data_IF_298838427258
#
_entry.id   IF_298838427258
#
_cell.length_a   1.000
_cell.length_b   1.000
_cell.length_c   1.000
_cell.angle_alpha   90.00
_cell.angle_beta   90.00
_cell.angle_gamma   90.00
#
_symmetry.space_group_name_H-M   'P 1'
#
loop_
_entity.id
_entity.type
_entity.pdbx_description
1 polymer ?
#
# COMPACT_ATOMS: atom_id res chain seq x y z
N UNK A 1 26.77 -16.73 -8.22
CA UNK A 1 25.15 -17.54 -8.40
C UNK A 1 25.07 -17.59 -6.96
N UNK A 2 25.45 -17.78 -5.93
CA UNK A 2 25.01 -18.71 -4.76
C UNK A 2 24.36 -17.62 -3.79
N UNK A 3 24.87 -16.31 -3.89
CA UNK A 3 24.40 -15.27 -3.58
C UNK A 3 23.13 -14.84 -3.94
N UNK A 4 22.87 -15.20 -5.08
CA UNK A 4 21.16 -15.16 -6.03
C UNK A 4 20.08 -15.71 -4.81
N UNK A 5 20.82 -17.25 -4.89
CA UNK A 5 19.95 -17.95 -4.08
C UNK A 5 19.56 -17.75 -2.61
N UNK A 6 20.81 -17.62 -2.61
CA UNK A 6 20.93 -17.10 -0.90
C UNK A 6 20.04 -16.42 -0.47
N UNK A 7 19.72 -14.97 -1.05
CA UNK A 7 19.38 -13.78 -1.03
C UNK A 7 17.86 -13.91 -1.01
N UNK A 8 17.24 -14.52 -2.48
CA UNK A 8 15.92 -14.94 -2.74
C UNK A 8 15.43 -15.85 -0.83
N UNK A 9 16.28 -16.67 -1.16
CA UNK A 9 15.78 -17.73 0.33
C UNK A 9 15.63 -16.88 1.71
N UNK A 10 16.47 -16.15 2.01
CA UNK A 10 16.49 -15.12 2.99
C UNK A 10 15.49 -13.93 2.89
N UNK A 11 15.24 -13.46 1.61
CA UNK A 11 14.08 -12.54 1.58
C UNK A 11 12.29 -13.15 1.47
N UNK A 12 12.62 -14.68 1.10
CA UNK A 12 11.13 -15.21 1.53
C UNK A 12 11.31 -15.31 2.90
N UNK A 13 12.34 -15.76 3.56
CA UNK A 13 12.33 -15.90 5.51
C UNK A 13 12.34 -14.60 6.10
N UNK A 14 12.52 -13.43 5.59
CA UNK A 14 12.33 -12.45 6.12
C UNK A 14 10.59 -11.91 5.75
N UNK A 15 10.74 -11.79 4.72
CA UNK A 15 8.91 -12.02 4.78
C UNK A 15 7.72 -13.05 5.53
N UNK A 16 8.33 -14.43 5.54
CA UNK A 16 7.21 -15.16 6.38
C UNK A 16 7.68 -15.12 7.76
N UNK A 17 9.16 -14.75 8.44
CA UNK A 17 9.29 -14.31 9.52
C UNK A 17 8.88 -12.99 10.31
N UNK A 18 8.47 -11.86 9.05
CA UNK A 18 7.90 -10.81 9.58
C UNK A 18 6.18 -11.25 9.49
N UNK A 19 5.54 -11.58 9.08
CA UNK A 19 4.21 -11.96 8.74
C UNK A 19 3.86 -12.84 10.10
N UNK A 20 4.57 -14.16 10.96
CA UNK A 20 4.59 -14.71 11.83
C UNK A 20 4.53 -13.90 12.94
N UNK A 21 6.05 -13.44 13.06
CA UNK A 21 5.96 -11.92 14.02
C UNK A 21 5.27 -11.02 14.26
N UNK A 22 4.15 -10.07 13.25
CA UNK A 22 3.91 -9.27 13.24
C UNK A 22 2.11 -10.20 14.11
N UNK A 23 1.95 -10.95 13.29
CA UNK A 23 0.30 -11.79 14.16
C UNK A 23 0.75 -12.07 15.54
N UNK A 24 1.99 -12.61 15.81
CA UNK A 24 2.33 -13.01 17.23
C UNK A 24 2.38 -11.66 17.70
N UNK A 25 2.77 -10.50 17.39
CA UNK A 25 2.23 -9.40 18.52
C UNK A 25 1.13 -9.03 18.88
N UNK A 26 0.61 -8.90 17.57
CA UNK A 26 -1.48 -8.61 17.66
C UNK A 26 -2.34 -9.37 17.89
N UNK A 27 -1.69 -10.71 18.38
CA UNK A 27 -2.24 -11.31 19.16
C UNK A 27 -3.04 -11.63 20.41
N UNK A 28 -4.75 -11.76 20.29
CA UNK A 28 -5.23 -11.34 21.73
C UNK A 28 -4.86 -12.49 22.86
N UNK A 29 -4.17 -13.63 22.81
CA UNK A 29 -3.58 -14.50 23.64
C UNK A 29 -1.87 -14.39 23.04
N UNK A 30 -1.41 -13.34 23.71
CA UNK A 30 -0.26 -13.40 23.60
C UNK A 30 0.67 -14.72 24.19
N UNK A 31 1.59 -15.11 23.31
CA UNK A 31 2.57 -16.14 23.84
C UNK A 31 4.12 -15.52 23.51
N UNK A 32 4.70 -15.36 24.45
CA UNK A 32 6.33 -14.67 24.86
C UNK A 32 7.22 -15.36 23.63
N UNK A 33 6.78 -16.86 23.49
CA UNK A 33 7.50 -17.75 22.99
C UNK A 33 7.39 -17.76 21.51
N UNK A 34 6.08 -17.52 20.88
CA UNK A 34 6.41 -17.40 19.72
C UNK A 34 6.65 -15.60 19.31
N UNK A 35 6.45 -14.70 19.99
CA UNK A 35 7.31 -13.91 19.64
C UNK A 35 8.26 -13.49 19.14
N UNK A 36 9.31 -14.51 20.78
CA UNK A 36 11.09 -14.64 20.30
C UNK A 36 10.86 -15.54 18.85
N UNK A 37 10.62 -16.80 19.08
CA UNK A 37 10.89 -17.69 18.10
C UNK A 37 10.33 -16.52 16.27
N UNK A 38 9.46 -15.84 15.59
CA UNK A 38 9.67 -15.18 15.10
C UNK A 38 9.99 -14.08 15.04
N UNK A 39 10.26 -13.32 15.80
CA UNK A 39 11.26 -11.83 16.04
C UNK A 39 12.90 -12.49 15.36
N UNK A 40 13.24 -13.93 16.08
CA UNK A 40 14.61 -14.43 15.31
C UNK A 40 14.52 -14.93 14.01
N UNK A 41 13.70 -16.02 13.79
CA UNK A 41 13.58 -15.86 12.10
C UNK A 41 13.52 -14.23 11.31
N UNK A 42 12.51 -13.57 11.78
CA UNK A 42 12.79 -12.25 10.74
C UNK A 42 14.06 -11.83 11.13
N UNK A 43 14.77 -11.72 12.09
CA UNK A 43 16.00 -11.26 12.27
C UNK A 43 17.45 -11.80 11.19
N UNK A 44 16.91 -12.77 11.77
CA UNK A 44 18.18 -13.85 10.82
C UNK A 44 17.70 -13.90 9.29
N UNK A 45 16.68 -13.56 9.17
CA UNK A 45 16.39 -13.11 7.06
C UNK A 45 16.59 -12.33 6.81
N UNK A 46 17.14 -10.71 7.62
CA UNK A 46 16.97 -9.40 7.35
C UNK A 46 18.60 -9.36 7.49
N UNK A 47 19.87 -10.04 8.40
CA UNK A 47 20.65 -10.47 8.46
C UNK A 47 21.26 -11.34 7.18
N UNK A 48 20.54 -12.23 7.03
CA UNK A 48 20.86 -13.38 5.53
C UNK A 48 20.86 -11.89 4.21
N UNK A 49 19.60 -11.29 4.26
CA UNK A 49 19.92 -10.05 2.86
C UNK A 49 20.74 -9.69 2.82
N UNK A 50 20.99 -8.79 3.91
CA UNK A 50 22.23 -7.99 3.81
C UNK A 50 23.57 -9.02 3.96
N UNK A 51 23.58 -9.60 4.53
CA UNK A 51 25.03 -10.80 4.17
C UNK A 51 24.98 -11.05 2.52
N UNK A 52 24.06 -11.63 1.59
CA UNK A 52 23.92 -12.39 0.69
C UNK A 52 24.18 -10.81 -0.67
N UNK A 53 23.59 -9.37 -0.41
CA UNK A 53 24.15 -8.57 -0.66
C UNK A 53 25.41 -8.22 -0.89
N UNK A 54 26.17 -8.15 0.08
CA UNK A 54 27.41 -7.95 0.36
C UNK A 54 28.16 -9.45 -0.10
N UNK A 55 27.92 -10.25 -0.37
CA UNK A 55 28.88 -11.36 -0.87
C UNK A 55 28.73 -11.58 -2.54
N UNK A 56 27.31 -10.61 -3.15
CA UNK A 56 27.35 -9.95 -4.59
C UNK A 56 28.15 -9.20 -4.65
N UNK A 57 28.74 -8.38 -3.63
CA UNK A 57 29.90 -7.35 -3.86
C UNK A 57 30.88 -7.74 -4.67
N UNK A 58 31.63 -9.27 -3.76
CA UNK A 58 32.39 -9.60 -3.85
C UNK A 58 33.00 -10.81 -4.65
N UNK A 59 31.86 -11.09 -5.24
CA UNK A 59 31.56 -12.05 -6.72
C UNK A 59 31.94 -11.08 -7.99
N UNK A 60 30.91 -9.65 -8.28
CA UNK A 60 30.95 -8.98 -8.99
C UNK A 60 32.33 -8.11 -9.36
N UNK A 61 32.76 -7.88 -7.99
CA UNK A 61 34.13 -6.68 -7.95
C UNK A 61 33.57 -5.34 -7.96
N UNK A 62 32.55 -4.89 -8.04
CA UNK A 62 31.63 -4.07 -7.86
C UNK A 62 31.22 -3.42 -6.20
N UNK A 63 32.13 -2.71 -5.37
CA UNK A 63 31.61 -2.82 -4.00
C UNK A 63 29.64 -1.81 -4.25
N UNK A 64 29.42 -2.61 -3.78
CA UNK A 64 28.28 -2.04 -3.14
C UNK A 64 27.81 -1.00 -2.28
N UNK A 65 27.70 0.63 -2.06
CA UNK A 65 27.40 1.35 -1.28
C UNK A 65 26.78 1.03 0.15
N UNK A 66 28.05 0.97 0.85
CA UNK A 66 27.31 1.03 2.62
C UNK A 66 25.96 1.43 2.90
N UNK A 67 25.75 2.77 2.16
CA UNK A 67 24.38 2.83 2.04
C UNK A 67 23.07 2.17 1.33
N UNK A 68 23.71 1.38 0.31
CA UNK A 68 22.47 0.41 -0.06
C UNK A 68 22.08 -0.61 0.59
N UNK A 69 23.51 -0.97 1.48
CA UNK A 69 22.73 -1.91 2.89
C UNK A 69 22.72 -1.83 4.21
N UNK A 70 22.70 -0.44 4.21
CA UNK A 70 21.43 0.67 5.39
C UNK A 70 19.87 0.89 4.59
N UNK A 71 19.69 0.69 3.66
CA UNK A 71 18.62 1.46 2.63
C UNK A 71 17.19 0.72 3.16
N UNK A 72 17.64 -0.98 2.54
CA UNK A 72 17.08 -2.21 2.45
C UNK A 72 16.36 -2.42 3.87
N UNK A 73 17.07 -2.99 5.00
CA UNK A 73 16.67 -3.06 6.47
C UNK A 73 16.07 -2.06 6.86
N UNK A 74 16.55 -0.73 6.64
CA UNK A 74 15.95 0.09 7.55
C UNK A 74 14.79 0.66 7.02
N UNK A 75 13.99 1.00 5.81
CA UNK A 75 13.25 0.88 4.84
C UNK A 75 12.20 -0.22 5.26
N UNK A 76 12.64 -1.48 5.22
CA UNK A 76 11.64 -2.39 5.57
C UNK A 76 11.13 -2.46 7.01
N UNK A 77 12.10 -2.68 7.60
CA UNK A 77 11.26 -1.88 9.54
C UNK A 77 10.67 -0.91 9.59
N UNK A 78 10.98 0.30 8.61
CA UNK A 78 10.60 1.63 9.02
C UNK A 78 8.89 1.42 8.58
N UNK A 79 8.64 0.52 7.12
CA UNK A 79 7.41 0.26 7.14
C UNK A 79 6.51 -0.79 8.08
N UNK A 80 7.07 -1.53 7.93
CA UNK A 80 6.49 -3.17 9.47
C UNK A 80 6.36 -2.33 10.72
N UNK A 81 6.96 -1.65 11.24
CA UNK A 81 7.17 -0.72 12.50
C UNK A 81 5.64 0.14 12.46
N UNK A 82 5.42 0.79 11.09
CA UNK A 82 4.27 1.54 11.06
C UNK A 82 3.20 1.17 10.85
N UNK A 83 3.01 -0.22 10.13
CA UNK A 83 1.88 -0.70 10.13
C UNK A 83 1.21 -1.30 11.04
N UNK A 84 2.39 -1.83 11.95
CA UNK A 84 2.34 -2.44 13.76
C UNK A 84 1.35 -1.33 14.25
N UNK A 85 1.83 0.10 14.43
CA UNK A 85 1.21 1.38 14.99
C UNK A 85 0.03 1.31 14.62
N UNK A 86 0.09 1.44 12.89
CA UNK A 86 -1.32 1.48 12.48
C UNK A 86 -2.16 0.60 13.37
N UNK A 87 -2.14 -0.23 13.49
CA UNK A 87 -2.94 -1.62 13.52
C UNK A 87 -3.15 -1.54 15.05
N UNK A 88 -2.67 -0.85 16.25
CA UNK A 88 -3.17 -0.83 17.99
C UNK A 88 -3.61 0.51 17.52
N UNK A 89 -3.13 1.27 17.12
CA UNK A 89 -4.02 3.12 16.56
C UNK A 89 -5.65 2.67 16.24
N UNK A 90 -5.89 1.88 15.08
CA UNK A 90 -7.28 1.60 15.07
C UNK A 90 -7.71 0.54 15.90
N UNK A 91 -7.05 -0.47 16.75
CA UNK A 91 -8.02 -1.18 17.72
C UNK A 91 -8.29 -0.25 18.82
N UNK A 92 -7.36 1.15 19.46
CA UNK A 92 -7.58 1.68 20.27
C UNK A 92 -8.71 2.95 19.77
N UNK A 93 -8.73 3.07 18.88
CA UNK A 93 -9.76 4.03 18.27
C UNK A 93 -11.33 2.94 18.40
N UNK A 94 -11.69 1.96 18.42
CA UNK A 94 -12.86 0.91 18.06
C UNK A 94 -12.78 0.61 19.53
N UNK A 95 -12.34 0.23 20.98
CA UNK A 95 -12.19 0.14 21.99
C UNK A 95 -12.84 1.59 22.43
N UNK A 96 -12.07 3.02 22.33
CA UNK A 96 -12.73 4.38 22.63
C UNK A 96 -13.94 4.03 22.12
N UNK A 97 -14.91 3.62 20.65
CA UNK A 97 -16.54 3.58 20.24
C UNK A 97 -17.04 2.73 20.90
N UNK A 98 -16.80 1.89 22.23
CA UNK A 98 -17.39 0.91 22.74
C UNK A 98 -17.45 -0.60 22.11
N UNK A 99 -16.58 -1.01 21.00
CA UNK A 99 -16.19 -2.36 20.46
C UNK A 99 -15.36 -3.06 21.72
N UNK A 100 -15.44 -4.20 21.32
CA UNK A 100 -14.71 -5.37 21.66
C UNK A 100 -13.50 -5.67 21.40
N UNK A 101 -12.64 -4.88 21.04
CA UNK A 101 -11.29 -5.10 20.39
C UNK A 101 -10.10 -5.81 21.81
N UNK A 102 -9.90 -7.00 21.43
CA UNK A 102 -9.44 -7.55 22.16
C UNK A 102 -7.69 -7.71 21.64
N UNK A 103 -7.31 -6.19 21.99
CA UNK A 103 -6.02 -5.71 22.13
C UNK A 103 -5.07 -6.74 23.22
N UNK A 104 -4.33 -7.07 22.78
CA UNK A 104 -3.12 -7.94 24.04
C UNK A 104 -2.98 -6.54 24.90
N UNK A 105 -2.66 -6.90 26.36
CA UNK A 105 -2.49 -6.23 27.51
C UNK A 105 -1.64 -5.47 27.67
N UNK A 106 -0.61 -5.41 26.47
CA UNK A 106 0.70 -4.86 26.76
C UNK A 106 0.30 -3.80 25.02
N UNK A 107 -0.21 -3.67 24.80
CA UNK A 107 -0.65 -2.85 23.43
C UNK A 107 -0.13 -1.53 23.40
N UNK A 108 -0.46 -0.98 24.07
CA UNK A 108 0.28 0.83 24.23
C UNK A 108 1.52 1.08 24.84
N UNK A 109 2.23 -0.05 25.09
CA UNK A 109 3.49 -0.31 25.31
C UNK A 109 4.25 -0.68 23.98
N UNK A 110 3.91 -1.56 22.96
CA UNK A 110 4.13 -2.31 21.66
C UNK A 110 4.34 -1.10 20.50
N UNK A 111 2.97 -0.35 21.06
CA UNK A 111 2.47 0.78 19.79
C UNK A 111 3.56 1.95 19.70
N UNK A 112 3.66 2.07 20.98
CA UNK A 112 5.09 3.10 21.43
C UNK A 112 6.70 2.84 20.66
N UNK A 113 6.37 1.16 21.24
CA UNK A 113 8.39 1.02 20.68
C UNK A 113 7.94 0.98 19.18
N UNK A 114 6.95 0.81 18.46
CA UNK A 114 6.60 0.02 16.79
C UNK A 114 6.79 2.19 16.67
N UNK A 115 6.42 3.17 16.79
CA UNK A 115 6.27 3.80 16.79
C UNK A 115 8.13 4.49 16.74
N UNK A 116 8.68 4.45 18.08
CA UNK A 116 10.04 4.69 17.96
C UNK A 116 11.00 3.66 16.75
N UNK A 117 10.37 2.65 16.80
CA UNK A 117 10.88 1.75 15.72
C UNK A 117 11.06 2.32 13.77
N UNK A 118 9.34 2.61 13.88
CA UNK A 118 9.24 3.39 12.64
C UNK A 118 9.99 4.98 12.53
N UNK A 119 10.06 5.72 13.04
CA UNK A 119 10.91 7.02 13.26
C UNK A 119 12.35 6.96 13.10
N UNK A 120 13.36 5.66 13.39
CA UNK A 120 14.54 5.14 13.89
C UNK A 120 14.74 4.73 12.12
N UNK A 121 13.58 3.65 11.99
CA UNK A 121 14.10 3.31 10.58
C UNK A 121 13.83 4.41 9.10
N UNK A 122 12.86 5.23 9.00
CA UNK A 122 12.59 6.36 8.37
C UNK A 122 13.83 7.14 8.51
N UNK A 123 14.41 7.40 9.37
CA UNK A 123 15.75 8.22 9.84
C UNK A 123 17.04 7.76 9.45
N UNK A 124 17.07 6.57 9.35
CA UNK A 124 18.38 5.91 8.94
C UNK A 124 18.01 5.56 7.41
N UNK A 125 16.79 5.47 6.67
CA UNK A 125 16.64 5.37 5.47
C UNK A 125 17.16 6.70 4.78
N UNK A 126 16.67 8.17 5.66
CA UNK A 126 16.67 9.24 4.83
C UNK A 126 18.68 9.53 4.95
N UNK A 127 19.39 8.77 6.11
CA UNK A 127 20.59 8.88 6.36
C UNK A 127 20.98 7.85 4.98
N UNK A 128 20.34 6.80 4.68
CA UNK A 128 20.83 5.97 3.33
C UNK A 128 20.70 6.74 2.60
N UNK A 129 19.84 7.54 2.01
CA UNK A 129 19.59 7.88 0.58
C UNK A 129 20.57 9.45 0.69
N UNK A 130 20.76 9.55 1.19
CA UNK A 130 22.01 10.95 1.83
C UNK A 130 23.17 10.69 1.30
N UNK A 131 23.60 9.28 2.19
CA UNK A 131 24.67 8.53 1.52
C UNK A 131 24.81 8.41 0.31
N UNK A 132 23.63 8.04 -0.35
CA UNK A 132 23.09 7.94 -1.74
C UNK A 132 23.66 8.71 -3.26
N UNK A 133 23.71 9.71 -2.30
CA UNK A 133 23.48 11.51 -3.06
C UNK A 133 22.32 11.35 -3.80
N UNK A 134 20.87 10.66 -3.62
CA UNK A 134 19.99 10.89 -3.74
C UNK A 134 19.14 11.92 -3.98
N UNK A 135 19.46 12.80 -2.55
CA UNK A 135 19.14 14.64 -2.83
C UNK A 135 19.82 15.45 -4.25
N UNK A 136 21.05 15.11 -3.68
CA UNK A 136 21.61 15.57 -5.12
C UNK A 136 21.31 15.72 -6.85
N UNK A 137 21.50 14.45 -7.15
CA UNK A 137 20.70 13.83 -8.21
C UNK A 137 19.22 13.79 -7.92
N UNK A 138 18.73 14.48 -7.41
CA UNK A 138 16.88 14.79 -7.35
C UNK A 138 17.55 15.90 -8.07
N UNK A 139 18.04 17.13 -6.95
CA UNK A 139 18.21 18.57 -7.38
C UNK A 139 18.78 18.85 -9.20
N UNK A 140 19.40 17.65 -9.17
CA UNK A 140 20.87 17.81 -10.52
C UNK A 140 19.43 17.58 -11.54
N UNK A 141 18.63 16.52 -11.50
CA UNK A 141 17.84 16.13 -12.36
C UNK A 141 16.28 17.12 -12.41
N UNK A 142 16.27 18.12 -11.20
CA UNK A 142 14.80 19.07 -11.69
C UNK A 142 15.36 19.88 -12.45
N UNK A 143 16.74 20.56 -11.65
CA UNK A 143 17.67 21.79 -12.37
C UNK A 143 17.99 21.46 -13.50
N UNK A 144 18.50 20.16 -14.61
CA UNK A 144 18.55 20.06 -15.78
C UNK A 144 17.24 20.88 -17.17
N UNK A 145 18.01 21.64 -17.61
CA UNK A 145 16.67 22.51 -18.74
C UNK A 145 16.11 21.17 -19.18
N UNK A 146 14.40 21.28 -19.77
CA UNK A 146 13.39 20.23 -19.90
C UNK A 146 12.99 19.11 -18.83
N UNK A 147 14.06 19.12 -17.49
CA UNK A 147 13.65 18.22 -16.61
C UNK A 147 12.49 18.60 -15.75
N UNK A 148 11.96 19.73 -15.55
CA UNK A 148 10.90 20.49 -14.53
C UNK A 148 9.61 19.83 -14.51
N UNK A 149 8.94 19.51 -16.22
CA UNK A 149 7.80 18.98 -15.93
C UNK A 149 8.04 17.42 -15.23
N UNK A 150 8.97 16.87 -15.54
CA UNK A 150 9.39 15.35 -15.24
C UNK A 150 9.41 15.70 -13.21
N UNK A 151 9.96 16.73 -12.98
CA UNK A 151 10.04 17.04 -11.77
C UNK A 151 8.29 17.25 -10.88
N UNK A 152 7.86 17.94 -11.79
CA UNK A 152 5.84 18.18 -11.06
C UNK A 152 5.38 17.22 -11.61
N UNK A 153 5.50 16.42 -12.09
CA UNK A 153 4.93 15.05 -12.41
C UNK A 153 5.15 14.29 -11.77
N UNK A 154 6.27 13.99 -11.42
CA UNK A 154 6.60 13.23 -9.97
C UNK A 154 6.47 13.24 -8.50
N UNK A 155 6.32 14.90 -8.26
CA UNK A 155 6.12 15.52 -7.10
C UNK A 155 4.23 15.74 -7.14
N UNK A 156 3.21 15.68 -7.92
CA UNK A 156 2.00 15.30 -8.12
C UNK A 156 1.58 13.31 -7.90
N UNK A 157 2.70 13.05 -8.65
CA UNK A 157 2.39 11.44 -7.93
C UNK A 157 2.68 10.97 -6.85
N UNK A 158 3.74 11.77 -6.32
CA UNK A 158 3.78 11.03 -4.86
C UNK A 158 2.75 12.14 -4.02
N UNK A 159 2.61 13.42 -4.08
CA UNK A 159 1.58 13.83 -3.08
C UNK A 159 0.11 13.06 -3.48
N UNK A 160 -0.35 12.99 -4.82
CA UNK A 160 -1.52 12.09 -4.83
C UNK A 160 -1.15 10.84 -4.10
N UNK A 161 -0.37 9.78 -3.81
CA UNK A 161 -0.06 8.63 -3.04
C UNK A 161 -0.41 9.16 -1.48
N UNK A 162 0.31 9.98 -1.24
CA UNK A 162 -0.04 10.50 0.21
C UNK A 162 -1.08 11.08 0.90
N UNK A 163 -1.80 11.84 -0.39
CA UNK A 163 -3.29 12.01 -0.11
C UNK A 163 -4.06 10.59 0.03
N UNK A 164 -3.82 9.77 -1.11
CA UNK A 164 -4.76 8.67 -0.77
C UNK A 164 -3.97 7.35 0.30
N UNK A 165 -3.42 7.17 0.52
CA UNK A 165 -2.87 7.05 2.69
C UNK A 165 -3.06 7.70 3.19
N UNK A 166 -3.21 8.48 3.72
CA UNK A 166 -4.04 9.73 4.29
C UNK A 166 -5.32 9.28 4.55
N UNK A 167 -5.99 9.74 3.62
CA UNK A 167 -7.35 9.26 3.26
C UNK A 167 -7.40 8.03 4.14
N UNK A 168 -7.05 7.13 3.21
CA UNK A 168 -7.82 5.09 3.68
C UNK A 168 -6.98 5.11 5.11
N UNK A 169 -6.31 5.64 6.08
CA UNK A 169 -6.18 5.89 7.17
C UNK A 169 -7.09 6.57 8.00
N UNK A 170 -7.59 7.90 7.37
CA UNK A 170 -8.49 8.48 7.75
C UNK A 170 -10.10 7.31 7.95
N UNK A 171 -10.25 6.46 6.78
CA UNK A 171 -11.70 6.01 6.99
C UNK A 171 -11.35 4.80 7.80
N UNK A 172 -9.92 3.89 8.18
CA UNK A 172 -9.70 3.16 9.53
C UNK A 172 -9.92 3.07 10.33
N UNK A 173 -9.30 4.51 10.40
CA UNK A 173 -9.96 5.51 11.98
C UNK A 173 -11.19 5.27 12.20
N UNK A 174 -11.61 6.07 10.76
CA UNK A 174 -13.05 6.68 11.55
C UNK A 174 -14.52 5.63 10.87
N UNK A 175 -13.97 4.86 10.38
CA UNK A 175 -14.83 3.05 10.14
C UNK A 175 -15.38 2.59 11.86
N UNK A 176 -16.85 2.58 11.87
CA UNK A 176 -17.60 2.40 13.22
C UNK A 176 -18.28 1.02 13.90
N UNK A 177 -18.44 -0.13 12.94
CA UNK A 177 -18.73 -1.05 12.96
C UNK A 177 -17.28 -2.30 13.08
N UNK A 178 -17.23 -3.09 13.91
CA UNK A 178 -16.85 -4.42 14.31
C UNK A 178 -16.78 -5.24 13.07
N UNK A 179 -16.78 -6.28 12.21
CA UNK A 179 -17.08 -6.70 11.55
C UNK A 179 -16.72 -8.38 12.19
N UNK A 180 -17.57 -9.11 12.56
CA UNK A 180 -17.67 -10.68 12.68
C UNK A 180 -16.80 -11.37 11.66
N UNK A 181 -16.03 -12.77 12.17
CA UNK A 181 -15.36 -13.57 11.24
C UNK A 181 -16.45 -13.75 10.60
N UNK A 182 -17.75 -14.06 10.21
CA UNK A 182 -19.09 -14.59 9.43
C UNK A 182 -18.98 -13.50 8.17
N UNK A 183 -19.17 -12.15 8.73
CA UNK A 183 -19.33 -10.70 7.75
C UNK A 183 -17.61 -10.54 7.30
N UNK A 184 -16.33 -10.85 7.54
CA UNK A 184 -15.30 -11.13 7.27
C UNK A 184 -15.45 -12.22 6.03
N UNK A 185 -15.31 -13.23 6.17
CA UNK A 185 -16.17 -14.60 5.26
C UNK A 185 -16.76 -13.96 3.77
N UNK A 186 -17.80 -13.33 4.63
CA UNK A 186 -19.12 -13.08 3.26
C UNK A 186 -18.35 -11.84 2.72
N UNK A 187 -17.78 -11.41 3.07
CA UNK A 187 -16.90 -9.45 2.47
C UNK A 187 -16.10 -10.47 1.52
N UNK A 188 -15.37 -11.58 1.70
CA UNK A 188 -14.40 -12.21 0.52
C UNK A 188 -14.88 -12.69 -0.12
N UNK A 189 -15.99 -12.98 -0.03
CA UNK A 189 -17.11 -13.83 -0.31
C UNK A 189 -17.76 -12.89 -1.80
N UNK A 190 -18.46 -12.04 -1.33
CA UNK A 190 -18.91 -11.21 -2.30
C UNK A 190 -18.02 -9.95 -2.66
N UNK A 191 -16.75 -9.41 -2.21
CA UNK A 191 -16.02 -8.81 -3.03
C UNK A 191 -15.64 -9.05 -4.49
N UNK A 192 -15.94 -8.01 -5.40
CA UNK A 192 -16.30 -8.10 -6.99
C UNK A 192 -14.79 -8.50 -7.37
N UNK A 193 -13.76 -8.55 -6.61
CA UNK A 193 -12.46 -9.20 -7.09
C UNK A 193 -11.98 -10.82 -6.67
N UNK A 194 -12.89 -11.72 -5.91
CA UNK A 194 -12.43 -12.87 -5.59
C UNK A 194 -13.17 -14.12 -5.54
N UNK A 195 -14.75 -13.82 -6.68
CA UNK A 195 -15.54 -14.79 -7.42
C UNK A 195 -15.04 -15.19 -8.94
N UNK A 196 -14.86 -14.20 -9.61
CA UNK A 196 -15.16 -14.03 -10.58
C UNK A 196 -13.27 -13.80 -11.48
N UNK A 197 -12.29 -13.48 -11.32
CA UNK A 197 -11.55 -13.41 -11.91
C UNK A 197 -10.56 -14.22 -11.42
N UNK A 198 -10.44 -14.81 -10.16
CA UNK A 198 -9.09 -15.76 -9.88
C UNK A 198 -10.10 -16.92 -9.87
N UNK A 199 -8.90 -18.04 -10.78
CA UNK A 199 -9.21 -19.28 -10.90
C UNK A 199 -9.13 -20.20 -9.78
N UNK A 200 -10.36 -21.45 -9.74
CA UNK A 200 -10.46 -21.86 -8.24
C UNK A 200 -8.99 -22.34 -7.98
N UNK A 201 -8.11 -23.28 -8.40
CA UNK A 201 -6.71 -23.18 -8.37
C UNK A 201 -6.03 -22.42 -7.26
N UNK A 202 -6.54 -20.81 -7.60
CA UNK A 202 -5.67 -20.14 -7.03
C UNK A 202 -6.03 -19.77 -5.62
N UNK A 203 -7.08 -20.06 -5.65
CA UNK A 203 -8.09 -20.00 -4.16
C UNK A 203 -7.67 -20.88 -3.28
N UNK A 204 -8.17 -22.11 -3.75
CA UNK A 204 -7.25 -23.20 -2.97
C UNK A 204 -5.97 -23.52 -2.41
N UNK A 205 -5.16 -22.49 -3.33
CA UNK A 205 -3.47 -22.44 -2.75
C UNK A 205 -2.96 -21.13 -2.05
N UNK A 206 -3.94 -20.28 -2.46
CA UNK A 206 -4.18 -18.78 -1.60
C UNK A 206 -3.62 -19.10 -0.04
N UNK A 207 -2.58 -18.77 0.04
CA UNK A 207 -1.42 -18.84 1.58
C UNK A 207 -2.35 -18.18 2.33
N UNK A 208 -3.38 -17.30 2.18
CA UNK A 208 -3.63 -16.27 3.16
C UNK A 208 -5.25 -16.97 3.47
N UNK A 209 -4.82 -18.25 4.09
CA UNK A 209 -5.93 -18.44 5.30
C UNK A 209 -6.62 -18.08 5.94
N UNK A 210 -7.72 -17.50 6.13
CA UNK A 210 -8.11 -16.43 7.63
C UNK A 210 -7.97 -17.54 8.84
N UNK A 211 -7.04 -17.90 9.76
CA UNK A 211 -6.80 -18.79 10.34
C UNK A 211 -7.59 -17.99 12.19
N UNK A 212 -8.53 -18.07 12.45
CA UNK A 212 -8.76 -18.27 13.84
C UNK A 212 -9.89 -16.77 13.72
N UNK A 213 -10.24 -16.49 14.96
CA UNK A 213 -11.40 -15.25 15.16
C UNK A 213 -10.19 -13.97 15.18
N UNK A 214 -10.88 -13.55 13.71
CA UNK A 214 -10.25 -12.05 12.94
C UNK A 214 -11.23 -11.07 13.08
N UNK A 215 -10.90 -10.06 13.63
CA UNK A 215 -12.41 -8.78 14.17
C UNK A 215 -11.78 -7.87 12.68
N UNK A 216 -12.40 -7.68 12.24
CA UNK A 216 -11.64 -6.78 10.76
C UNK A 216 -12.94 -4.85 11.12
N UNK A 217 -12.48 -4.14 10.66
CA UNK A 217 -13.36 -2.80 10.36
C UNK A 217 -13.43 -3.04 8.76
N UNK A 218 -15.08 -3.00 8.89
CA UNK A 218 -15.84 -2.47 7.87
C UNK A 218 -14.93 -1.14 6.95
N UNK A 219 -14.65 -1.33 6.18
CA UNK A 219 -14.10 0.10 5.20
C UNK A 219 -15.41 0.03 4.22
N UNK A 220 -16.65 0.63 4.44
CA UNK A 220 -17.68 0.36 3.99
C UNK A 220 -17.61 1.98 2.97
N UNK A 221 -16.66 1.96 2.28
CA UNK A 221 -16.69 2.91 1.02
C UNK A 221 -17.29 2.28 -0.31
N UNK A 222 -18.48 1.84 0.20
CA UNK A 222 -19.35 1.85 -0.70
C UNK A 222 -20.21 2.75 -1.03
N UNK A 223 -19.72 3.53 -2.70
CA UNK A 223 -20.13 4.71 -2.74
C UNK A 223 -20.66 4.26 -4.25
N UNK A 224 -22.36 5.16 -4.14
CA UNK A 224 -22.55 4.96 -6.10
C UNK A 224 -22.00 5.91 -7.11
N UNK A 225 -21.66 6.13 -8.19
CA UNK A 225 -21.43 7.18 -9.26
C UNK A 225 -22.46 8.43 -8.62
N UNK A 226 -23.76 8.21 -8.62
CA UNK A 226 -24.79 9.01 -8.24
C UNK A 226 -24.67 9.85 -6.82
N UNK A 227 -24.01 9.24 -6.13
CA UNK A 227 -24.13 9.63 -4.44
C UNK A 227 -23.05 10.75 -4.85
N UNK A 228 -21.54 10.33 -5.54
CA UNK A 228 -20.48 11.02 -5.61
C UNK A 228 -20.87 12.23 -6.66
N UNK A 229 -21.61 11.86 -7.22
CA UNK A 229 -21.89 13.39 -7.90
C UNK A 229 -22.76 14.33 -6.96
N UNK A 230 -23.58 14.19 -6.69
CA UNK A 230 -24.59 14.97 -5.67
C UNK A 230 -23.69 15.45 -4.79
N UNK A 231 -22.51 14.62 -4.14
CA UNK A 231 -22.24 15.43 -3.18
C UNK A 231 -21.01 16.40 -3.63
N UNK A 232 -20.69 16.18 -4.85
CA UNK A 232 -19.93 17.16 -6.02
C UNK A 232 -20.94 17.98 -5.80
N UNK A 233 -22.22 18.14 -6.96
CA UNK A 233 -23.03 19.46 -6.74
C UNK A 233 -23.16 20.56 -5.94
N UNK A 234 -23.85 19.62 -4.30
CA UNK A 234 -24.16 19.71 -3.48
C UNK A 234 -22.77 20.90 -2.76
N UNK A 235 -21.80 20.22 -3.00
CA UNK A 235 -20.69 21.37 -2.63
C UNK A 235 -20.58 20.37 -0.72
N UNK A 236 -20.88 19.56 -1.13
CA UNK A 236 -20.77 18.56 0.63
C UNK A 236 -19.27 17.84 0.67
N UNK A 237 -18.86 17.63 -0.30
CA UNK A 237 -17.71 17.56 -0.54
C UNK A 237 -16.09 18.28 0.33
N UNK A 238 -16.90 19.98 0.53
CA UNK A 238 -16.19 21.19 1.46
C UNK A 238 -16.69 21.28 2.55
N UNK A 239 -17.77 20.37 2.77
CA UNK A 239 -18.39 21.12 4.22
C UNK A 239 -18.35 19.77 5.16
N UNK A 240 -18.94 18.42 4.70
CA UNK A 240 -18.59 17.27 5.78
C UNK A 240 -17.32 16.53 5.42
N UNK A 241 -16.81 16.09 6.89
CA UNK A 241 -15.10 15.60 6.48
C UNK A 241 -15.44 14.09 6.03
N UNK A 242 -16.34 13.66 6.10
CA UNK A 242 -16.63 11.94 5.10
C UNK A 242 -16.31 11.89 3.78
N UNK A 243 -17.04 13.40 2.97
CA UNK A 243 -16.93 13.31 1.51
C UNK A 243 -15.56 13.97 1.79
N UNK A 244 -15.26 14.53 2.31
CA UNK A 244 -14.01 15.48 2.39
C UNK A 244 -12.61 14.32 1.97
N UNK A 245 -12.66 13.51 3.01
CA UNK A 245 -11.91 12.12 2.96
C UNK A 245 -11.66 11.43 2.04
N UNK A 246 -13.46 10.71 1.08
CA UNK A 246 -13.41 10.35 -0.01
C UNK A 246 -12.70 11.11 -1.32
N UNK A 247 -13.07 12.47 -1.48
CA UNK A 247 -12.87 13.62 -2.37
C UNK A 247 -11.26 13.10 -2.25
N UNK A 248 -10.77 13.38 -1.07
CA UNK A 248 -9.07 13.83 -1.19
C UNK A 248 -8.52 11.91 -1.39
N UNK A 249 -8.72 11.20 -1.32
CA UNK A 249 -8.73 9.59 -2.01
C UNK A 249 -9.05 9.39 -3.25
N UNK A 250 -9.75 9.95 -3.64
CA UNK A 250 -10.43 10.24 -5.09
C UNK A 250 -9.60 11.20 -6.02
N UNK A 251 -8.91 12.03 -5.90
CA UNK A 251 -8.38 13.19 -6.48
C UNK A 251 -6.60 12.61 -5.99
N UNK A 252 -6.62 11.99 -4.82
CA UNK A 252 -5.09 11.73 -4.80
C UNK A 252 -4.90 10.52 -5.61
N UNK A 253 -5.87 9.42 -5.95
CA UNK A 253 -5.47 7.96 -6.64
C UNK A 253 -5.24 9.09 -8.36
N UNK A 254 -6.24 10.22 -8.41
CA UNK A 254 -6.26 10.42 -9.89
C UNK A 254 -4.90 11.30 -10.22
N UNK A 255 -4.11 11.70 -9.30
CA UNK A 255 -3.14 12.06 -8.99
C UNK A 255 -1.53 11.00 -9.46
N UNK A 256 -1.69 10.36 -8.34
CA UNK A 256 -1.37 9.21 -8.38
C UNK A 256 -1.14 8.25 -9.54
N UNK A 257 -2.23 8.22 -9.93
CA UNK A 257 -1.81 7.57 -11.82
C UNK A 257 -1.93 8.39 -12.77
N UNK A 258 -1.99 9.61 -12.75
CA UNK A 258 -1.70 10.72 -14.07
C UNK A 258 -0.41 10.91 -13.81
N UNK A 259 0.35 11.51 -12.46
CA UNK A 259 1.79 11.48 -12.18
C UNK A 259 2.33 10.30 -12.62
N UNK A 260 2.16 9.07 -12.12
CA UNK A 260 3.25 8.24 -12.60
C UNK A 260 3.19 7.72 -13.67
N UNK A 261 2.08 7.41 -14.43
CA UNK A 261 2.45 7.57 -16.11
C UNK A 261 2.50 9.15 -17.12
N UNK A 262 2.60 9.70 -16.43
CA UNK A 262 3.41 11.32 -16.96
C UNK A 262 5.17 10.95 -16.61
N UNK A 263 5.47 11.05 -15.35
CA UNK A 263 6.53 10.50 -15.03
C UNK A 263 7.29 9.33 -15.93
N UNK A 264 6.83 8.14 -16.31
CA UNK A 264 7.15 7.11 -17.36
C UNK A 264 7.14 7.36 -18.41
N UNK A 265 6.05 8.18 -18.81
CA UNK A 265 6.49 8.28 -20.28
C UNK A 265 7.54 9.72 -20.33
N UNK A 266 7.72 10.59 -19.55
CA UNK A 266 8.61 11.90 -19.71
C UNK A 266 9.97 10.72 -19.69
N UNK A 267 10.04 10.04 -18.68
CA UNK A 267 11.62 9.52 -18.27
C UNK A 267 11.86 8.31 -18.89
N UNK A 268 10.97 7.17 -19.89
CA UNK A 268 11.15 6.25 -20.39
C UNK A 268 11.70 6.04 -21.55
N UNK A 269 12.10 5.14 -22.16
CA UNK A 269 12.99 4.88 -23.19
C UNK A 269 12.12 5.29 -24.64
N UNK A 270 12.46 5.85 -25.77
CA UNK A 270 11.71 5.59 -26.57
C UNK A 270 10.69 4.36 -27.10
N UNK A 271 11.13 3.25 -26.97
CA UNK A 271 10.45 1.98 -26.95
C UNK A 271 9.19 2.17 -25.28
N UNK A 272 9.80 2.58 -24.69
CA UNK A 272 8.51 2.75 -23.14
C UNK A 272 7.21 3.71 -23.67
N UNK A 273 7.91 4.82 -24.45
CA UNK A 273 6.91 5.69 -24.55
C UNK A 273 5.90 5.58 -26.02
N UNK A 274 6.78 4.74 -27.10
CA UNK A 274 5.17 4.43 -28.08
C UNK A 274 4.89 3.16 -27.22
N UNK A 275 4.88 2.34 -26.60
CA UNK A 275 4.01 1.49 -25.97
C UNK A 275 3.37 2.65 -24.97
N UNK A 276 3.32 3.02 -24.15
CA UNK A 276 2.18 3.79 -23.42
C UNK A 276 1.37 4.58 -24.18
N UNK A 277 1.98 5.02 -25.36
CA UNK A 277 1.31 6.45 -25.97
C UNK A 277 -0.04 5.10 -26.87
N UNK A 278 1.04 3.87 -26.97
CA UNK A 278 -0.70 2.94 -27.62
C UNK A 278 -1.27 2.82 -26.67
N UNK A 279 -0.70 2.72 -25.73
CA UNK A 279 -1.92 2.03 -24.58
C UNK A 279 -2.87 2.95 -23.82
N UNK A 280 -2.40 4.76 -24.27
CA UNK A 280 -3.27 5.79 -24.09
C UNK A 280 -4.36 6.03 -25.05
N UNK A 281 -3.98 6.23 -25.83
CA UNK A 281 -4.35 6.08 -27.75
C UNK A 281 -5.86 4.47 -27.51
N UNK A 282 -5.33 3.70 -26.84
CA UNK A 282 -6.13 2.30 -26.93
C UNK A 282 -7.29 2.68 -25.63
N UNK A 283 -6.84 3.24 -24.39
CA UNK A 283 -7.73 3.18 -23.31
C UNK A 283 -9.11 4.80 -23.95
N UNK A 284 -8.41 5.98 -24.23
CA UNK A 284 -9.23 6.91 -24.86
C UNK A 284 -10.46 5.87 -26.17
N UNK A 285 -9.94 5.44 -26.89
CA UNK A 285 -11.31 4.62 -28.00
C UNK A 285 -12.17 3.87 -27.17
N UNK A 286 -11.38 3.18 -25.94
CA UNK A 286 -12.61 2.12 -25.10
C UNK A 286 -13.14 3.24 -24.09
N UNK A 287 -13.16 4.08 -24.02
CA UNK A 287 -13.61 5.07 -23.28
C UNK A 287 -14.75 5.85 -24.41
N UNK A 288 -14.11 6.15 -25.27
CA UNK A 288 -14.97 6.59 -25.91
C UNK A 288 -16.33 5.64 -26.80
N UNK A 289 -16.31 4.28 -26.94
CA UNK A 289 -16.58 3.27 -27.11
C UNK A 289 -17.70 2.97 -26.31
N UNK A 290 -17.21 3.05 -25.27
CA UNK A 290 -18.03 2.76 -23.98
C UNK A 290 -18.88 3.33 -23.57
N UNK A 291 -18.37 4.51 -23.43
CA UNK A 291 -19.51 6.01 -23.30
C UNK A 291 -20.91 5.81 -24.73
N UNK A 292 -20.35 5.73 -25.79
CA UNK A 292 -21.31 5.75 -27.00
C UNK A 292 -22.29 4.58 -26.81
N UNK A 293 -21.64 2.76 -25.96
CA UNK A 293 -22.66 2.10 -25.94
C UNK A 293 -23.33 2.19 -24.85
N UNK A 294 -22.93 2.80 -24.14
CA UNK A 294 -24.06 3.35 -22.31
C UNK A 294 -24.95 4.06 -23.03
N UNK A 295 -24.80 5.45 -23.90
CA UNK A 295 -25.85 6.06 -24.43
C UNK A 295 -26.81 5.51 -25.33
N UNK A 296 -26.21 4.17 -25.97
CA UNK A 296 -27.57 3.48 -26.65
C UNK A 296 -28.47 2.80 -26.31
N UNK A 297 -27.65 2.03 -25.24
CA UNK A 297 -29.06 1.49 -23.69
C UNK A 297 -29.55 2.41 -22.97
N UNK A 298 -29.59 3.59 -22.53
CA UNK A 298 -30.17 4.56 -22.16
C UNK A 298 -31.64 5.00 -23.20
N UNK A 299 -30.78 4.85 -24.07
CA UNK A 299 -32.12 5.56 -25.47
C UNK A 299 -32.95 4.58 -25.61
N UNK A 300 -32.49 2.96 -25.91
CA UNK A 300 -33.82 1.78 -25.89
C UNK A 300 -34.75 1.40 -24.86
N UNK A 301 -34.36 2.26 -23.72
CA UNK A 301 -35.17 1.72 -22.73
C UNK A 301 -36.66 3.00 -22.39
N UNK A 302 -35.92 4.11 -22.83
CA UNK A 302 -36.97 5.23 -23.06
C UNK A 302 -38.10 5.32 -23.90
N UNK A 303 -38.48 4.08 -25.06
CA UNK A 303 -39.38 4.20 -26.04
C UNK A 303 -39.64 2.87 -26.28
N UNK A 304 -40.41 2.16 -24.91
CA UNK A 304 -40.93 1.28 -24.74
C UNK A 304 -42.58 1.81 -23.53
N UNK A 305 -42.61 2.78 -23.47
CA UNK A 305 -43.30 3.31 -22.43
C UNK A 305 -43.89 4.70 -23.74
N UNK A 306 -45.18 4.19 -24.77
CA UNK A 306 -46.44 4.67 -25.05
C UNK A 306 -47.18 3.68 -25.53
#
# INVERSE_FOLDING_TARGET
>A
MAWIVALVVFSLLTVLGMVQFITALIAATPSSQARWTWAGVYAIGLVGVVYSMLAGTDESGESIPAAVVLLVPSAWVAINAGFVRLWYEMGASIRARGGTNDLPPDADQLAGRASRLALLGLALTAVALWGLGAPQQFVAFVTQPGHRLAAAVIALAVAGWAALIAGGVRVALGAGHEMTHEEIEEMERTTKFGADVHSPLLQRRSVYRIYGPTKGLEGSATFTFDEIRDAWRSGLWRRDPRWQTVFMMMFGAIAMVVGGAAAVFLLGSSTTRMVFAGVLIYAAIQATLGIRAGRKKRGSDGSTGQ
#
